data_IF_725439805062
#
_entry.id   IF_725439805062
#
_cell.length_a   1.000
_cell.length_b   1.000
_cell.length_c   1.000
_cell.angle_alpha   90.00
_cell.angle_beta   90.00
_cell.angle_gamma   90.00
#
_symmetry.space_group_name_H-M   'P 1'
#
loop_
_entity.id
_entity.type
_entity.pdbx_description
1 polymer ?
#
# COMPACT_ATOMS: atom_id res chain seq x y z
N UNK A 1 20.98 -13.65 -6.27
CA UNK A 1 19.62 -12.85 -6.18
C UNK A 1 18.66 -14.10 -6.14
N UNK A 2 18.19 -14.33 -5.32
CA UNK A 2 17.21 -14.96 -4.42
C UNK A 2 16.36 -14.73 -5.68
N UNK A 3 15.30 -15.19 -6.48
CA UNK A 3 14.07 -14.99 -7.16
C UNK A 3 13.12 -15.89 -6.15
N UNK A 4 11.89 -14.61 -5.81
CA UNK A 4 10.77 -15.17 -5.01
C UNK A 4 9.85 -16.48 -5.91
N UNK A 5 9.61 -17.36 -5.40
CA UNK A 5 8.25 -18.48 -6.69
C UNK A 5 6.80 -18.16 -6.29
N UNK A 6 6.51 -16.91 -5.64
CA UNK A 6 5.55 -16.15 -5.61
C UNK A 6 5.81 -14.62 -4.43
N UNK A 7 4.46 -14.31 -4.84
CA UNK A 7 4.42 -12.77 -3.69
C UNK A 7 4.64 -13.43 -2.42
N UNK A 8 4.90 -12.38 -1.45
CA UNK A 8 4.74 -12.42 0.17
C UNK A 8 3.35 -12.05 0.83
N UNK A 9 3.50 -12.64 1.87
CA UNK A 9 1.78 -11.98 1.96
C UNK A 9 1.81 -11.51 3.48
N UNK A 10 1.01 -10.52 3.26
CA UNK A 10 1.22 -9.53 4.52
C UNK A 10 -0.21 -8.90 4.88
N UNK A 11 -1.03 -8.54 6.36
CA UNK A 11 -2.11 -7.80 6.88
C UNK A 11 -1.54 -6.33 7.08
N UNK A 12 -2.51 -5.66 6.58
CA UNK A 12 -2.54 -4.15 6.56
C UNK A 12 -3.23 -3.55 7.65
N UNK A 13 -2.90 -2.84 8.81
CA UNK A 13 -4.22 -2.04 9.60
C UNK A 13 -2.98 -0.34 9.56
N UNK A 14 -3.92 0.78 9.28
CA UNK A 14 -3.31 1.93 10.06
C UNK A 14 -2.88 1.86 11.56
N UNK A 15 -2.10 3.06 12.01
CA UNK A 15 -2.14 3.52 13.42
C UNK A 15 -3.11 3.42 14.39
N UNK A 16 -4.08 3.72 13.87
CA UNK A 16 -5.54 4.06 14.47
C UNK A 16 -6.23 2.69 14.17
N UNK A 17 -5.55 1.37 13.86
CA UNK A 17 -6.18 -0.33 14.17
C UNK A 17 -7.12 -0.30 12.69
N UNK A 18 -7.65 0.71 12.08
CA UNK A 18 -8.10 0.52 10.89
C UNK A 18 -7.91 -0.60 10.00
N UNK A 19 -8.48 -1.67 9.85
CA UNK A 19 -8.10 -3.09 8.65
C UNK A 19 -8.01 -2.20 7.28
N UNK A 20 -7.41 -3.13 6.45
CA UNK A 20 -7.28 -2.61 4.86
C UNK A 20 -8.08 -3.93 4.59
N UNK A 21 -9.28 -3.47 3.65
CA UNK A 21 -9.88 -4.37 3.19
C UNK A 21 -11.08 -4.21 1.71
N UNK A 22 -10.91 -4.69 0.75
CA UNK A 22 -11.45 -4.90 -0.29
C UNK A 22 -13.07 -4.74 -0.20
N UNK A 23 -13.41 -3.86 -1.09
CA UNK A 23 -15.27 -3.66 -1.22
C UNK A 23 -15.08 -2.56 -2.73
N UNK A 24 -15.85 -3.15 -3.52
CA UNK A 24 -16.37 -2.14 -4.88
C UNK A 24 -15.06 -2.06 -6.12
N UNK A 25 -14.14 -3.19 -5.98
CA UNK A 25 -12.53 -2.75 -6.46
C UNK A 25 -11.69 -1.79 -5.98
N UNK A 26 -12.11 -1.42 -4.45
CA UNK A 26 -11.16 -0.38 -4.21
C UNK A 26 -10.63 -1.06 -2.91
N UNK A 27 -9.29 -0.34 -2.23
CA UNK A 27 -9.02 -0.83 -0.66
C UNK A 27 -9.48 0.10 -0.16
N UNK A 28 -10.37 -0.27 1.25
CA UNK A 28 -10.91 0.82 2.45
C UNK A 28 -10.27 0.36 3.31
N UNK A 29 -10.27 1.76 4.36
CA UNK A 29 -9.96 1.40 5.68
C UNK A 29 -10.58 1.31 6.34
N UNK A 30 -11.16 -0.34 7.27
CA UNK A 30 -12.48 -0.63 7.93
C UNK A 30 -12.31 -0.67 9.50
N UNK A 31 -13.14 0.37 10.47
CA UNK A 31 -13.09 0.45 11.82
C UNK A 31 -13.67 -0.70 12.26
N UNK A 32 -13.82 -0.37 13.94
CA UNK A 32 -14.32 -1.44 14.59
C UNK A 32 -16.05 -1.06 14.95
N UNK A 33 -16.72 -1.80 13.69
CA UNK A 33 -18.08 -2.01 13.97
C UNK A 33 -18.34 -2.79 15.33
N UNK A 34 -19.01 -2.49 16.21
CA UNK A 34 -19.96 -3.63 16.73
C UNK A 34 -20.67 -5.00 16.38
N UNK A 35 -19.59 -5.96 16.60
CA UNK A 35 -20.60 -7.12 15.91
C UNK A 35 -20.32 -7.77 14.30
N UNK A 36 -19.27 -6.79 13.71
CA UNK A 36 -18.76 -6.83 12.51
C UNK A 36 -17.51 -7.26 12.60
N UNK A 37 -16.67 -8.12 12.34
CA UNK A 37 -15.23 -8.64 11.58
C UNK A 37 -15.57 -8.76 10.49
N UNK A 38 -14.71 -7.12 9.85
CA UNK A 38 -14.22 -7.02 8.71
C UNK A 38 -12.94 -8.76 8.47
N UNK A 39 -12.91 -9.19 7.54
CA UNK A 39 -11.68 -9.88 7.41
C UNK A 39 -10.65 -8.70 6.37
N UNK A 40 -9.79 -8.64 6.69
CA UNK A 40 -8.69 -7.73 5.74
C UNK A 40 -8.33 -8.30 5.05
N UNK A 41 -7.73 -7.71 3.83
CA UNK A 41 -7.10 -7.88 2.50
C UNK A 41 -5.83 -8.48 2.60
N UNK A 42 -5.63 -9.97 2.22
CA UNK A 42 -4.20 -10.28 2.26
C UNK A 42 -3.49 -9.61 1.10
N UNK A 43 -2.45 -8.43 1.52
CA UNK A 43 -1.72 -7.84 0.43
C UNK A 43 -0.53 -8.46 0.28
N UNK A 44 -0.38 -8.74 -1.44
CA UNK A 44 0.80 -9.18 -2.09
C UNK A 44 2.08 -8.45 -1.82
N UNK A 45 3.47 -9.35 -1.87
CA UNK A 45 4.26 -8.07 -1.68
C UNK A 45 5.27 -8.25 -2.25
N UNK A 46 6.45 -8.43 -3.17
CA UNK A 46 7.35 -8.03 -3.74
C UNK A 46 8.15 -6.98 -3.89
N UNK A 47 9.73 -6.81 -3.41
CA UNK A 47 10.78 -5.90 -3.84
C UNK A 47 10.62 -5.79 -5.13
N UNK A 48 10.55 -4.16 -5.59
CA UNK A 48 11.04 -3.36 -6.75
C UNK A 48 12.91 -3.58 -7.40
N UNK A 49 13.13 -4.86 -8.11
CA UNK A 49 14.39 -5.14 -7.86
C UNK A 49 15.00 -3.89 -9.59
N UNK A 50 14.42 -3.67 -10.05
CA UNK A 50 14.66 -2.19 -10.89
C UNK A 50 15.35 -0.94 -10.11
N UNK A 51 14.58 -0.70 -8.77
CA UNK A 51 14.92 0.70 -8.17
C UNK A 51 15.89 0.09 -6.90
N UNK A 52 16.49 1.31 -6.71
CA UNK A 52 17.50 1.42 -5.45
C UNK A 52 17.72 0.94 -4.05
N UNK A 53 17.60 -0.56 -4.40
CA UNK A 53 17.50 -1.45 -2.91
C UNK A 53 17.55 -0.56 -1.14
N UNK A 54 18.74 0.84 -1.15
CA UNK A 54 18.80 1.09 -0.09
C UNK A 54 17.37 2.33 0.57
N UNK A 55 16.54 1.82 -0.66
CA UNK A 55 15.19 3.29 -0.31
C UNK A 55 14.17 1.94 -0.04
N UNK A 56 14.11 0.54 0.42
CA UNK A 56 12.99 -0.51 0.31
C UNK A 56 11.86 -0.45 -0.66
N UNK A 57 11.96 -0.17 -2.12
CA UNK A 57 10.93 -0.43 -2.96
C UNK A 57 10.39 -1.29 -3.02
N UNK A 58 9.04 -1.49 -3.08
CA UNK A 58 7.69 -2.69 -2.84
C UNK A 58 7.05 -2.00 -3.63
N UNK A 59 6.06 -3.61 -4.31
CA UNK A 59 5.07 -3.31 -5.08
C UNK A 59 3.90 -4.28 -4.04
N UNK A 60 2.91 -3.44 -4.40
CA UNK A 60 1.48 -4.05 -3.38
C UNK A 60 0.41 -4.68 -4.35
N UNK A 61 -0.18 -5.52 -3.96
CA UNK A 61 -1.32 -6.21 -4.65
C UNK A 61 -2.26 -6.57 -3.77
N UNK A 62 -3.44 -7.20 -4.32
CA UNK A 62 -4.59 -7.35 -3.78
C UNK A 62 -4.80 -8.62 -4.55
N UNK A 63 -5.75 -9.24 -3.73
CA UNK A 63 -6.55 -10.73 -4.70
C UNK A 63 -5.31 -11.59 -5.08
N UNK A 64 -4.40 -11.72 -4.03
CA UNK A 64 -3.75 -13.05 -4.63
C UNK A 64 -2.50 -12.13 -5.44
N UNK A 65 -2.57 -10.65 -5.74
CA UNK A 65 -1.62 -10.38 -6.39
C UNK A 65 -1.76 -10.19 -7.77
N UNK A 66 -3.27 -10.13 -8.06
CA UNK A 66 -4.16 -10.25 -9.66
C UNK A 66 -4.05 -9.02 -10.12
N UNK A 67 -4.60 -8.22 -9.29
CA UNK A 67 -4.42 -6.54 -8.93
C UNK A 67 -3.22 -5.61 -8.37
N UNK A 68 -2.39 -5.01 -8.98
CA UNK A 68 -1.31 -4.07 -7.92
C UNK A 68 -2.14 -2.94 -7.76
N UNK A 69 -1.28 -1.96 -6.77
CA UNK A 69 -1.69 -1.03 -6.46
C UNK A 69 -0.90 0.48 -7.20
N UNK A 70 -1.31 1.31 -7.31
CA UNK A 70 -0.54 2.15 -8.81
C UNK A 70 -1.17 3.87 -8.72
N UNK A 71 -0.40 4.25 -9.03
CA UNK A 71 0.05 5.89 -8.37
C UNK A 71 -0.90 6.23 -9.53
N UNK A 72 -0.68 5.77 -10.97
CA UNK A 72 -1.08 6.30 -12.13
C UNK A 72 -0.03 7.32 -12.93
N UNK A 73 0.13 7.67 -13.52
CA UNK A 73 0.51 8.44 -14.79
C UNK A 73 0.56 9.64 -14.91
N UNK A 74 -0.49 10.20 -14.38
CA UNK A 74 -1.14 11.82 -14.82
C UNK A 74 -0.45 12.57 -13.65
N UNK A 75 -1.34 14.39 -13.80
CA UNK A 75 -0.13 15.13 -13.26
C UNK A 75 -0.30 15.37 -11.85
N UNK A 76 -1.72 14.81 -11.44
CA UNK A 76 -1.97 14.66 -10.35
C UNK A 76 -2.24 13.30 -9.79
N UNK A 77 -1.52 12.46 -8.77
CA UNK A 77 -1.82 11.41 -8.21
C UNK A 77 -2.72 11.14 -7.75
N UNK A 78 -3.21 9.60 -8.18
CA UNK A 78 -4.33 9.06 -8.21
C UNK A 78 -4.02 7.74 -7.78
N UNK A 79 -4.64 7.43 -6.77
CA UNK A 79 -4.26 5.51 -6.01
C UNK A 79 -5.39 4.91 -6.79
N UNK A 80 -5.15 3.69 -7.63
CA UNK A 80 -5.99 2.92 -8.39
C UNK A 80 -5.39 1.65 -8.26
N UNK A 81 -6.37 0.61 -8.12
CA UNK A 81 -5.80 -0.56 -8.76
C UNK A 81 -6.12 -1.26 -9.77
N UNK A 82 -4.96 -1.70 -10.49
CA UNK A 82 -4.87 -1.93 -11.86
C UNK A 82 -4.89 -3.86 -12.04
N UNK A 83 -5.40 -4.13 -13.22
CA UNK A 83 -5.67 -5.54 -13.12
C UNK A 83 -4.14 -5.89 -13.88
N UNK A 84 -3.28 -6.00 -13.47
CA UNK A 84 -1.99 -6.41 -13.73
C UNK A 84 -1.46 -7.34 -12.42
N UNK A 85 -0.73 -8.56 -12.91
CA UNK A 85 -0.40 -9.46 -12.00
C UNK A 85 1.14 -8.96 -11.42
N UNK A 86 0.98 -9.29 -10.00
CA UNK A 86 2.28 -9.06 -9.38
C UNK A 86 3.53 -9.42 -8.96
N UNK A 87 3.54 -10.61 -10.17
CA UNK A 87 4.40 -11.23 -10.61
C UNK A 87 5.04 -10.80 -11.96
N UNK A 88 4.63 -10.00 -12.77
CA UNK A 88 4.96 -9.79 -14.22
C UNK A 88 5.42 -8.20 -13.55
N UNK A 89 5.25 -7.87 -12.76
CA UNK A 89 5.50 -6.18 -12.33
C UNK A 89 7.17 -7.01 -11.44
N UNK A 90 7.08 -7.92 -10.58
CA UNK A 90 8.63 -8.69 -10.06
C UNK A 90 9.45 -8.61 -11.16
N UNK A 91 9.21 -10.08 -11.94
CA UNK A 91 9.73 -10.97 -12.85
C UNK A 91 10.12 -9.97 -13.97
N UNK A 92 9.72 -8.62 -14.44
CA UNK A 92 9.94 -7.46 -15.86
C UNK A 92 10.94 -7.00 -15.55
N UNK A 93 11.38 -6.88 -16.46
CA UNK A 93 12.56 -5.69 -17.13
C UNK A 93 12.00 -4.16 -17.15
N UNK A 94 11.10 -3.49 -16.78
CA UNK A 94 10.57 -2.89 -17.57
C UNK A 94 10.37 -1.98 -15.44
N UNK A 95 10.64 -0.46 -15.75
CA UNK A 95 10.86 -0.23 -14.46
C UNK A 95 9.52 0.54 -14.17
N UNK A 96 8.86 -0.48 -13.53
CA UNK A 96 7.90 0.01 -12.89
C UNK A 96 7.25 0.81 -11.44
N UNK A 97 7.46 2.10 -12.24
CA UNK A 97 7.55 3.41 -10.72
C UNK A 97 6.39 3.75 -10.37
N UNK A 98 5.26 3.41 -11.14
CA UNK A 98 4.02 3.96 -11.01
C UNK A 98 3.25 2.96 -9.84
N UNK A 99 4.08 1.44 -9.82
CA UNK A 99 3.37 0.37 -9.01
C UNK A 99 4.01 0.32 -7.69
N UNK A 100 5.07 1.33 -7.60
CA UNK A 100 6.38 1.11 -6.78
C UNK A 100 6.02 2.12 -5.62
N UNK A 101 6.38 1.75 -4.12
CA UNK A 101 6.11 2.42 -2.85
C UNK A 101 7.55 2.33 -2.22
N UNK A 102 8.18 3.72 -1.74
CA UNK A 102 9.53 3.33 -1.06
C UNK A 102 9.06 2.88 0.59
N UNK A 103 8.94 1.88 0.90
CA UNK A 103 8.81 1.61 2.75
C UNK A 103 9.79 2.05 3.45
N UNK A 104 9.04 3.05 4.19
CA UNK A 104 10.36 3.56 5.52
C UNK A 104 9.35 2.91 6.83
N UNK A 105 10.73 1.78 7.31
CA UNK A 105 10.09 1.51 8.73
C UNK A 105 10.82 2.03 9.97
N UNK A 106 9.60 2.68 10.50
CA UNK A 106 9.24 3.61 12.25
C UNK A 106 9.48 3.02 12.79
N UNK A 107 10.02 1.51 12.82
CA UNK A 107 10.04 0.25 14.34
C UNK A 107 8.58 -0.81 14.41
N UNK A 108 7.34 0.32 14.84
CA UNK A 108 6.17 -0.52 15.04
C UNK A 108 5.31 -0.42 13.91
N UNK A 109 5.64 0.34 13.32
CA UNK A 109 4.84 0.78 11.94
C UNK A 109 5.82 1.22 10.71
N UNK A 110 4.72 1.17 9.49
CA UNK A 110 5.58 1.69 8.20
C UNK A 110 4.65 2.74 7.36
N UNK A 111 5.67 3.57 6.68
CA UNK A 111 4.98 4.41 5.69
C UNK A 111 5.54 3.82 4.09
N UNK A 112 4.86 4.50 3.44
CA UNK A 112 4.68 4.03 2.07
C UNK A 112 4.90 4.90 0.79
N UNK A 113 5.91 5.75 0.70
CA UNK A 113 6.39 6.76 -0.08
C UNK A 113 6.11 6.55 -1.69
N UNK A 114 5.04 7.40 -2.96
CA UNK A 114 5.54 6.97 -4.09
C UNK A 114 6.16 7.28 -4.63
N UNK A 115 6.89 6.06 -5.28
CA UNK A 115 8.38 6.31 -6.25
C UNK A 115 7.81 7.17 -7.49
N UNK A 116 6.95 7.13 -7.83
CA UNK A 116 6.53 8.13 -9.04
C UNK A 116 6.36 9.83 -9.05
N UNK A 117 5.76 9.89 -7.67
CA UNK A 117 5.46 11.16 -6.69
C UNK A 117 6.33 11.41 -5.63
N UNK A 118 7.34 11.78 -5.69
CA UNK A 118 7.99 12.06 -4.62
C UNK A 118 7.06 13.09 -3.72
N UNK A 119 6.96 12.69 -2.25
CA UNK A 119 6.13 13.55 -1.14
C UNK A 119 4.72 12.82 -1.08
N UNK A 120 4.37 12.38 -1.55
CA UNK A 120 2.74 11.13 -1.82
C UNK A 120 3.36 9.84 -1.01
N UNK A 121 2.17 9.94 0.21
CA UNK A 121 2.36 8.83 0.49
C UNK A 121 0.98 7.89 0.67
N UNK A 122 0.79 6.78 0.63
CA UNK A 122 -0.37 5.73 1.35
C UNK A 122 -1.29 6.36 2.15
N UNK A 123 -2.25 6.99 2.42
CA UNK A 123 -2.70 7.34 3.53
C UNK A 123 -4.26 6.80 3.80
N UNK A 124 -4.98 6.82 4.90
CA UNK A 124 -6.07 6.55 5.18
C UNK A 124 -6.74 8.14 5.95
N UNK A 125 -8.56 8.21 5.54
CA UNK A 125 -8.91 9.18 6.06
C UNK A 125 -9.31 9.22 7.87
N UNK A 126 -8.73 9.89 8.57
CA UNK A 126 -9.82 9.54 10.46
C UNK A 126 -10.86 8.67 10.18
N UNK A 127 -11.55 8.91 9.40
CA UNK A 127 -12.83 8.07 9.49
C UNK A 127 -12.93 6.96 8.69
N UNK A 128 -13.96 6.24 9.35
CA UNK A 128 -14.12 4.51 9.07
C UNK A 128 -14.51 4.44 7.77
N UNK A 129 -13.67 2.91 6.71
CA UNK A 129 -14.49 2.82 5.23
C UNK A 129 -14.17 3.93 4.30
N UNK A 130 -13.39 4.65 4.42
CA UNK A 130 -13.01 5.39 3.65
C UNK A 130 -12.14 4.95 2.90
N UNK A 131 -11.85 5.17 1.42
CA UNK A 131 -10.75 4.40 0.64
C UNK A 131 -9.40 5.04 0.86
N UNK A 132 -8.69 3.74 0.89
CA UNK A 132 -7.13 4.25 0.78
C UNK A 132 -6.63 5.37 -0.48
N UNK A 133 -5.89 6.21 0.31
CA UNK A 133 -5.78 7.43 -1.15
C UNK A 133 -4.23 7.58 -0.66
N UNK A 134 -3.58 8.31 -1.80
CA UNK A 134 -2.41 9.38 -1.76
C UNK A 134 -2.30 11.11 -1.11
N UNK A 135 -1.61 10.79 -0.04
CA UNK A 135 -1.97 11.96 0.57
C UNK A 135 -0.47 12.67 0.91
N UNK A 136 -0.18 14.23 0.72
CA UNK A 136 1.20 14.73 1.25
C UNK A 136 0.91 14.40 2.98
N UNK A 137 2.23 14.72 3.59
CA UNK A 137 1.96 14.73 4.88
C UNK A 137 2.27 16.71 5.43
N UNK A 138 0.60 16.89 5.88
CA UNK A 138 0.62 18.51 6.38
C UNK A 138 2.04 18.71 6.97
N UNK A 139 2.43 19.94 7.02
CA UNK A 139 3.71 20.95 8.06
C UNK A 139 2.96 21.05 9.37
N UNK A 140 1.86 20.94 9.78
CA UNK A 140 0.57 20.93 11.17
C UNK A 140 0.26 20.04 11.48
N UNK A 141 0.21 19.15 12.63
CA UNK A 141 -0.60 18.25 12.81
C UNK A 141 -1.75 18.60 13.25
N UNK A 142 -3.13 18.28 12.10
CA UNK A 142 -4.44 18.57 12.74
C UNK A 142 -4.88 17.49 13.05
N UNK A 143 -6.23 17.42 13.93
CA UNK A 143 -6.49 16.29 14.08
C UNK A 143 -7.82 15.70 13.12
N UNK A 144 -7.72 16.21 11.98
CA UNK A 144 -8.33 15.87 10.57
C UNK A 144 -7.89 15.07 9.96
N UNK A 145 -5.86 15.05 10.34
CA UNK A 145 -4.82 14.72 9.30
C UNK A 145 -4.84 13.37 8.64
N UNK A 146 -4.51 13.39 7.78
CA UNK A 146 -4.40 11.45 6.86
C UNK A 146 -3.30 11.11 7.96
N UNK A 147 -3.88 9.43 8.27
CA UNK A 147 -2.54 8.53 8.80
C UNK A 147 -2.27 7.86 7.59
N UNK A 148 -0.92 8.13 7.70
CA UNK A 148 -0.01 7.64 7.18
C UNK A 148 0.87 6.24 7.38
N UNK A 149 0.69 6.13 8.53
CA UNK A 149 1.29 4.96 9.38
C UNK A 149 0.30 3.68 9.34
N UNK A 150 1.57 2.71 9.04
CA UNK A 150 0.45 1.23 9.04
C UNK A 150 1.18 0.34 9.56
N UNK A 151 0.41 -0.56 10.68
CA UNK A 151 1.50 -2.06 10.98
C UNK A 151 1.41 -2.57 9.80
N UNK A 152 2.27 -2.97 9.11
CA UNK A 152 2.89 -4.26 8.28
C UNK A 152 3.19 -5.52 8.79
N UNK A 153 2.23 -6.42 8.39
CA UNK A 153 2.74 -7.99 9.50
C UNK A 153 2.41 -8.84 8.75
N UNK A 154 3.70 -9.76 8.14
CA UNK A 154 3.08 -10.78 7.24
C UNK A 154 2.32 -11.94 8.13
N UNK A 155 2.11 -12.77 7.21
CA UNK A 155 0.65 -13.70 7.23
C UNK A 155 1.31 -14.45 7.83
N UNK A 156 0.64 -15.48 8.78
CA UNK A 156 1.26 -16.70 9.38
C UNK A 156 1.11 -18.18 8.60
#
# INVERSE_FOLDING_TARGET
>A
IMVLSGALCFRMKDSALKVLYLHDNQLLAGGLHAGKVIKGEEISVVPNRALDASLSPVILGVQGGSQCLSCGTEKEPTLKLEPVNIMELYLGTKESKSFTFYRRDMGLTSSFESAAYPGWFLGTAPEADQPVRLTQIPEEAASDAPITDFYFQQCD
#
